data_IF_346546115443
#
_entry.id   IF_346546115443
#
_cell.length_a   1.000
_cell.length_b   1.000
_cell.length_c   1.000
_cell.angle_alpha   90.00
_cell.angle_beta   90.00
_cell.angle_gamma   90.00
#
_symmetry.space_group_name_H-M   'P 1'
#
loop_
_entity.id
_entity.type
_entity.pdbx_description
1 polymer ?
#
# COMPACT_ATOMS: atom_id res chain seq x y z
N UNK A 1 -1.26 -20.13 -7.17
CA UNK A 1 -0.18 -19.01 -5.92
C UNK A 1 0.90 -18.40 -7.01
N UNK A 2 0.75 -17.25 -7.59
CA UNK A 2 1.94 -16.49 -8.22
C UNK A 2 2.83 -16.51 -7.16
N UNK A 3 3.85 -17.34 -7.71
CA UNK A 3 5.16 -17.63 -7.31
C UNK A 3 5.96 -16.46 -6.47
N UNK A 4 7.17 -16.66 -5.86
CA UNK A 4 7.50 -15.82 -4.54
C UNK A 4 7.94 -14.56 -5.50
N UNK A 5 8.69 -14.33 -6.46
CA UNK A 5 8.62 -13.41 -7.41
C UNK A 5 7.99 -12.36 -7.47
N UNK A 6 6.42 -12.89 -7.48
CA UNK A 6 5.26 -12.13 -7.95
C UNK A 6 5.21 -10.93 -6.81
N UNK A 7 5.85 -10.99 -5.12
CA UNK A 7 5.25 -9.68 -4.14
C UNK A 7 6.07 -8.76 -4.76
N UNK A 8 7.27 -8.60 -5.91
CA UNK A 8 7.59 -7.64 -6.30
C UNK A 8 7.35 -6.69 -7.15
N UNK A 9 6.31 -7.20 -7.20
CA UNK A 9 5.39 -6.29 -8.36
C UNK A 9 3.97 -6.17 -7.76
N UNK A 10 4.09 -6.52 -6.39
CA UNK A 10 2.35 -6.38 -5.79
C UNK A 10 2.62 -5.03 -4.88
N UNK A 11 1.79 -4.38 -4.48
CA UNK A 11 1.44 -3.28 -4.14
C UNK A 11 0.05 -3.71 -2.88
N UNK A 12 0.79 -3.78 -1.79
CA UNK A 12 -0.75 -3.79 -0.52
C UNK A 12 -1.44 -2.19 -0.43
N UNK A 13 -2.94 -2.79 -0.54
CA UNK A 13 -4.19 -1.52 -0.72
C UNK A 13 -4.65 -1.81 0.56
N UNK A 14 -5.11 -1.22 1.87
CA UNK A 14 -5.47 -1.16 2.45
C UNK A 14 -7.03 -0.06 2.75
N UNK A 15 -7.87 -0.28 2.70
CA UNK A 15 -9.15 0.28 2.59
C UNK A 15 -9.56 0.61 3.72
N UNK A 16 -10.52 1.57 3.61
CA UNK A 16 -11.63 2.29 5.13
C UNK A 16 -10.62 3.01 6.04
N UNK A 17 -9.21 3.94 5.28
CA UNK A 17 -8.36 4.62 5.62
C UNK A 17 -9.20 5.61 6.63
N UNK A 18 -10.58 6.07 6.89
CA UNK A 18 -11.79 7.08 7.17
C UNK A 18 -11.58 5.76 8.91
N UNK A 19 -11.75 5.09 8.76
CA UNK A 19 -11.95 4.02 10.39
C UNK A 19 -10.37 4.15 11.21
N UNK A 20 -9.55 5.09 10.71
CA UNK A 20 -8.53 5.26 11.50
C UNK A 20 -8.46 6.63 12.23
N UNK A 21 -9.87 7.58 12.11
CA UNK A 21 -10.01 8.97 12.98
C UNK A 21 -8.95 9.36 12.75
N UNK A 22 -7.95 9.53 11.92
CA UNK A 22 -6.65 10.67 11.74
C UNK A 22 -5.50 9.87 12.61
N UNK A 23 -5.50 8.68 13.51
CA UNK A 23 -4.65 8.21 13.71
C UNK A 23 -3.62 7.90 12.39
N UNK A 24 -2.22 7.92 12.56
CA UNK A 24 -0.98 7.60 11.77
C UNK A 24 -1.22 5.55 11.53
N UNK A 25 -1.22 5.14 10.17
CA UNK A 25 -1.46 3.78 9.82
C UNK A 25 -0.09 2.96 10.81
N UNK A 26 1.22 3.64 10.95
CA UNK A 26 2.46 3.28 11.53
C UNK A 26 1.94 3.00 12.79
N UNK A 27 1.11 3.44 13.59
CA UNK A 27 0.45 3.20 14.92
C UNK A 27 -0.59 2.20 14.86
N UNK A 28 -1.24 2.43 14.07
CA UNK A 28 -2.12 1.15 13.84
C UNK A 28 -1.21 -0.43 13.65
N UNK A 29 -0.46 -0.11 12.96
CA UNK A 29 0.13 -1.36 12.95
C UNK A 29 1.08 -1.67 13.97
N UNK A 30 1.18 -0.84 15.08
CA UNK A 30 1.95 -1.25 16.45
C UNK A 30 1.52 -2.03 16.71
N UNK A 31 -0.12 -1.93 16.71
CA UNK A 31 -1.17 -2.51 17.46
C UNK A 31 -1.92 -4.10 16.65
N UNK A 32 -1.42 -4.30 15.30
CA UNK A 32 -1.97 -5.00 14.36
C UNK A 32 -1.42 -6.58 14.56
N UNK A 33 -2.41 -7.95 14.44
CA UNK A 33 -1.92 -9.31 14.70
C UNK A 33 -0.31 -8.75 13.76
N UNK A 34 0.84 -9.68 14.65
CA UNK A 34 2.20 -10.17 13.81
C UNK A 34 2.12 -10.67 12.69
N UNK A 35 0.59 -11.11 11.93
CA UNK A 35 0.48 -11.40 10.53
C UNK A 35 0.81 -10.25 9.37
N UNK A 36 0.10 -9.29 10.05
CA UNK A 36 -0.14 -8.11 9.10
C UNK A 36 1.63 -7.49 8.97
N UNK A 37 1.66 -7.21 10.48
CA UNK A 37 3.83 -6.84 10.56
C UNK A 37 4.61 -7.64 9.43
N UNK A 38 4.13 -8.58 9.58
CA UNK A 38 5.05 -9.79 9.01
C UNK A 38 5.14 -9.69 7.75
N UNK A 39 3.41 -8.91 6.83
CA UNK A 39 3.16 -8.88 5.74
C UNK A 39 3.68 -7.62 4.98
N UNK A 40 3.93 -6.30 5.68
CA UNK A 40 4.14 -5.22 6.02
C UNK A 40 6.01 -4.96 5.30
N UNK A 41 6.70 -6.33 6.12
CA UNK A 41 7.88 -6.51 5.81
C UNK A 41 8.13 -7.34 4.74
N UNK A 42 7.54 -8.43 3.93
CA UNK A 42 7.45 -9.10 2.87
C UNK A 42 7.34 -7.97 1.82
N UNK A 43 6.42 -7.16 1.67
CA UNK A 43 6.31 -6.37 0.71
C UNK A 43 7.42 -5.04 0.69
N UNK A 44 8.31 -5.09 1.07
CA UNK A 44 9.18 -3.93 1.66
C UNK A 44 8.34 -2.31 1.86
N UNK A 45 7.11 -2.44 2.73
CA UNK A 45 6.42 -1.25 2.52
C UNK A 45 5.70 -0.64 1.39
N UNK A 46 5.53 -1.41 0.50
CA UNK A 46 4.66 -1.07 -0.64
C UNK A 46 3.41 -1.30 -0.63
N UNK A 47 3.04 -0.30 0.46
CA UNK A 47 1.56 0.18 1.12
C UNK A 47 0.95 1.45 0.63
N UNK A 48 -0.57 1.48 0.38
CA UNK A 48 -1.20 2.67 0.03
C UNK A 48 -2.22 2.55 1.06
N UNK A 49 -2.69 3.48 2.41
CA UNK A 49 -4.21 3.76 2.81
C UNK A 49 -5.06 4.70 1.70
N UNK A 50 -6.77 3.62 1.77
CA UNK A 50 -7.33 4.53 0.62
C UNK A 50 -8.63 4.55 1.42
N UNK A 51 -9.30 5.85 1.06
CA UNK A 51 -10.45 6.30 1.67
C UNK A 51 -11.18 6.19 0.52
N UNK A 52 -12.31 5.04 0.14
CA UNK A 52 -12.85 4.89 -1.09
C UNK A 52 -14.10 6.07 -1.35
N UNK A 53 -14.15 6.30 0.27
CA UNK A 53 -15.67 7.46 0.05
C UNK A 53 -14.35 8.77 -0.27
N UNK A 54 -13.60 9.04 -0.30
CA UNK A 54 -13.01 10.48 -0.56
C UNK A 54 -13.25 10.97 -1.71
N UNK A 55 -13.50 12.41 -1.49
CA UNK A 55 -14.19 13.16 -3.01
C UNK A 55 -13.25 14.37 -3.22
N UNK A 56 -13.26 14.83 -4.34
CA UNK A 56 -11.79 16.22 -4.06
C UNK A 56 -10.85 15.92 -4.14
N UNK A 57 -10.06 17.08 -3.33
CA UNK A 57 -8.34 17.12 -3.34
C UNK A 57 -7.72 15.81 -2.64
N UNK A 58 -8.81 15.09 -1.38
CA UNK A 58 -8.76 13.86 -1.19
C UNK A 58 -7.75 12.96 -1.43
N UNK A 59 -9.35 12.73 -2.56
CA UNK A 59 -9.20 11.67 -3.77
C UNK A 59 -8.06 11.56 -5.02
N UNK A 60 -7.78 12.68 -5.01
CA UNK A 60 -6.58 13.07 -5.94
C UNK A 60 -5.08 12.91 -5.05
N UNK A 61 -5.30 13.49 -4.16
CA UNK A 61 -3.58 12.66 -3.57
C UNK A 61 -3.73 11.68 -3.29
N UNK A 62 -4.43 10.37 -3.13
CA UNK A 62 -4.94 9.04 -2.94
C UNK A 62 -4.00 8.49 -3.63
N UNK A 63 -4.97 9.03 -5.46
CA UNK A 63 -4.77 8.74 -6.43
C UNK A 63 -3.23 8.93 -6.92
N UNK A 64 -2.63 10.06 -6.75
CA UNK A 64 -1.35 10.70 -7.06
C UNK A 64 -0.05 9.73 -6.20
N UNK A 65 -0.08 9.38 -4.79
CA UNK A 65 0.20 8.35 -4.19
C UNK A 65 0.83 7.02 -4.67
N UNK A 66 -0.57 6.32 -5.08
CA UNK A 66 -1.01 5.19 -5.45
C UNK A 66 0.05 5.13 -6.70
N UNK A 67 0.08 6.08 -7.85
CA UNK A 67 0.61 5.63 -8.97
C UNK A 67 2.04 6.05 -8.46
N UNK A 68 2.22 6.75 -7.65
CA UNK A 68 3.62 6.99 -7.50
C UNK A 68 4.78 5.80 -6.79
N UNK A 69 3.59 5.29 -5.88
CA UNK A 69 4.65 3.39 -5.65
C UNK A 69 4.17 3.12 -6.68
N UNK A 70 3.44 2.76 -7.58
CA UNK A 70 3.17 1.53 -9.06
C UNK A 70 4.56 2.10 -9.96
N UNK A 71 4.92 3.73 -9.88
CA UNK A 71 6.20 3.78 -11.28
C UNK A 71 7.34 3.48 -9.93
N UNK A 72 7.39 3.52 -9.00
CA UNK A 72 8.35 3.20 -8.04
C UNK A 72 8.39 2.05 -8.07
N UNK A 73 7.44 0.79 -8.10
CA UNK A 73 7.71 -0.94 -8.02
C UNK A 73 7.55 -1.26 -9.56
N UNK A 74 7.54 -0.67 -10.84
CA UNK A 74 7.89 -0.99 -12.22
C UNK A 74 9.50 -0.45 -12.40
N UNK A 75 9.92 0.98 -11.65
CA UNK A 75 11.12 1.09 -11.99
C UNK A 75 12.36 0.30 -11.23
N UNK A 76 11.66 -0.48 -9.77
CA UNK A 76 12.39 -1.40 -9.16
C UNK A 76 12.54 -2.43 -9.89
N UNK A 77 11.92 -3.05 -10.83
CA UNK A 77 11.23 -3.98 -11.82
C UNK A 77 11.82 -4.27 -13.16
N UNK A 78 12.80 -2.92 -13.32
CA UNK A 78 13.42 -2.36 -14.17
C UNK A 78 12.70 -2.49 -15.59
N UNK A 79 11.52 -2.16 -15.60
CA UNK A 79 10.42 -1.80 -16.70
C UNK A 79 9.43 -2.92 -16.72
N UNK A 80 10.10 -4.38 -16.36
CA UNK A 80 9.21 -5.64 -17.16
C UNK A 80 8.22 -6.27 -15.98
N UNK A 81 6.87 -6.73 -16.88
CA UNK A 81 6.05 -6.92 -16.25
C UNK A 81 6.55 -8.66 -15.42
N UNK A 82 5.03 -9.22 -14.71
CA UNK A 82 5.09 -10.17 -13.90
C UNK A 82 4.39 -11.17 -14.71
#
# INVERSE_FOLDING_TARGET
MFGPKAKRYMILLFTRKDDLDGMNFHDYLKEAPKGIQDLMEQFKDRHCEFNNKATGAEQEAQRTQLLDLVQNMVKQNKGECY
#
